data_IF_980838153120
#
_entry.id   IF_980838153120
#
_cell.length_a   1.000
_cell.length_b   1.000
_cell.length_c   1.000
_cell.angle_alpha   90.00
_cell.angle_beta   90.00
_cell.angle_gamma   90.00
#
_symmetry.space_group_name_H-M   'P 1'
#
loop_
_entity.id
_entity.type
_entity.pdbx_description
1 polymer ?
#
# COMPACT_ATOMS: atom_id res chain seq x y z
N UNK A 1 31.77 42.80 -21.12
CA UNK A 1 32.78 42.17 -21.94
C UNK A 1 31.65 41.26 -22.50
N UNK A 2 31.79 41.06 -23.82
CA UNK A 2 31.19 40.61 -24.88
C UNK A 2 30.99 39.01 -24.91
N UNK A 3 29.67 38.46 -25.77
CA UNK A 3 29.20 37.38 -26.44
C UNK A 3 28.54 36.35 -26.00
N UNK A 4 27.33 35.67 -26.69
CA UNK A 4 26.81 35.89 -27.88
C UNK A 4 25.74 35.45 -28.37
N UNK A 5 25.01 35.56 -29.02
CA UNK A 5 23.30 35.13 -29.33
C UNK A 5 23.67 33.57 -29.87
N UNK A 6 21.97 33.15 -29.74
CA UNK A 6 21.08 32.44 -31.20
C UNK A 6 20.24 31.45 -30.38
N UNK A 7 18.86 32.14 -30.42
CA UNK A 7 17.77 32.44 -31.23
C UNK A 7 17.02 30.81 -31.33
N UNK A 8 15.83 30.69 -31.38
CA UNK A 8 14.14 30.21 -32.31
C UNK A 8 13.91 28.98 -31.92
N UNK A 9 13.05 28.21 -31.43
CA UNK A 9 11.94 28.10 -32.22
C UNK A 9 10.75 27.47 -31.05
N UNK A 10 9.03 28.24 -31.69
CA UNK A 10 7.96 28.09 -30.34
C UNK A 10 7.51 26.66 -31.48
N UNK A 11 6.85 26.23 -29.99
CA UNK A 11 5.87 25.04 -31.09
C UNK A 11 4.86 25.11 -29.94
N UNK A 12 3.38 25.77 -29.70
CA UNK A 12 2.16 25.68 -29.77
C UNK A 12 1.56 24.63 -29.77
N UNK A 13 1.14 23.67 -29.12
CA UNK A 13 -0.17 22.69 -30.61
C UNK A 13 -1.46 22.87 -29.19
N UNK A 14 -1.98 23.26 -30.39
CA UNK A 14 -4.01 23.87 -30.27
C UNK A 14 -4.42 22.43 -30.52
N UNK A 15 -5.25 22.15 -29.25
CA UNK A 15 -6.40 20.93 -29.21
C UNK A 15 -7.70 21.10 -30.12
N UNK A 16 -7.88 21.07 -30.90
CA UNK A 16 -9.42 21.21 -31.86
C UNK A 16 -9.87 19.96 -31.76
N UNK A 17 -11.16 20.64 -30.99
CA UNK A 17 -12.46 19.06 -30.80
C UNK A 17 -13.31 19.30 -32.01
N UNK A 18 -13.21 18.26 -32.79
CA UNK A 18 -14.18 17.57 -33.55
C UNK A 18 -15.69 16.54 -32.62
N UNK A 19 -16.77 17.56 -33.12
CA UNK A 19 -18.06 17.14 -32.30
C UNK A 19 -18.50 16.20 -33.83
N UNK A 20 -19.19 15.04 -33.63
CA UNK A 20 -20.42 14.79 -34.62
C UNK A 20 -21.17 13.38 -33.73
N UNK A 21 -22.73 13.59 -33.85
CA UNK A 21 -23.88 13.50 -32.90
C UNK A 21 -24.33 12.58 -33.85
N UNK A 22 -25.07 10.98 -32.94
CA UNK A 22 -26.71 10.98 -33.33
C UNK A 22 -26.53 9.87 -33.91
N UNK A 23 -27.10 8.90 -33.51
CA UNK A 23 -28.03 8.31 -34.10
C UNK A 23 -28.54 7.35 -32.84
N UNK A 24 -29.79 7.43 -32.67
CA UNK A 24 -30.64 6.82 -31.98
C UNK A 24 -31.50 5.77 -32.71
N UNK A 25 -31.68 4.16 -31.77
CA UNK A 25 -33.10 3.79 -31.40
C UNK A 25 -33.17 2.86 -30.47
N UNK A 26 -33.94 3.55 -29.73
CA UNK A 26 -34.38 2.21 -28.48
C UNK A 26 -34.93 0.94 -29.16
N UNK A 27 -35.14 0.25 -28.58
CA UNK A 27 -36.34 -0.72 -28.00
C UNK A 27 -36.19 -2.26 -27.34
N UNK A 28 -36.89 -2.79 -26.21
CA UNK A 28 -36.70 -3.44 -25.33
C UNK A 28 -36.22 -4.40 -25.34
N UNK A 29 -36.23 -5.31 -23.93
CA UNK A 29 -36.92 -6.35 -23.09
C UNK A 29 -35.88 -7.28 -22.69
N UNK A 30 -35.73 -7.19 -21.41
CA UNK A 30 -35.94 -8.77 -19.75
C UNK A 30 -34.48 -10.00 -20.58
N UNK A 31 -34.38 -10.21 -19.28
CA UNK A 31 -34.25 -11.33 -18.72
C UNK A 31 -33.05 -11.79 -19.24
N UNK A 32 -32.24 -12.05 -17.49
CA UNK A 32 -31.60 -13.34 -16.82
C UNK A 32 -30.88 -14.10 -17.59
N UNK A 33 -29.51 -14.46 -17.03
CA UNK A 33 -29.07 -15.91 -18.10
C UNK A 33 -27.13 -15.03 -17.66
N UNK A 34 -26.52 -15.70 -16.34
CA UNK A 34 -25.44 -16.39 -16.99
C UNK A 34 -25.82 -17.80 -17.25
N UNK A 35 -24.40 -17.75 -18.13
CA UNK A 35 -23.80 -18.78 -18.98
C UNK A 35 -22.43 -18.49 -19.36
N UNK A 36 -21.72 -19.79 -18.46
CA UNK A 36 -20.72 -20.05 -18.75
C UNK A 36 -20.35 -20.41 -20.16
N UNK A 37 -18.91 -19.63 -21.11
CA UNK A 37 -18.71 -20.35 -22.08
C UNK A 37 -17.26 -21.00 -21.83
N UNK A 38 -17.50 -22.72 -21.81
CA UNK A 38 -16.28 -23.17 -22.35
C UNK A 38 -15.38 -22.74 -23.32
N UNK A 39 -14.59 -22.73 -23.62
CA UNK A 39 -14.02 -22.46 -25.10
C UNK A 39 -13.10 -24.26 -25.44
N UNK A 40 -13.56 -24.02 -26.32
CA UNK A 40 -13.05 -25.32 -27.45
C UNK A 40 -12.06 -25.45 -28.15
N UNK A 41 -10.71 -26.30 -28.02
CA UNK A 41 -10.14 -26.63 -29.02
C UNK A 41 -10.23 -26.61 -29.88
N UNK A 42 -9.58 -26.28 -31.24
CA UNK A 42 -9.23 -26.11 -32.04
C UNK A 42 -7.48 -26.34 -32.60
N UNK A 43 -7.13 -27.72 -33.07
CA UNK A 43 -5.66 -27.51 -33.65
C UNK A 43 -5.79 -27.09 -35.12
N UNK A 44 -4.34 -26.31 -35.13
CA UNK A 44 -3.94 -26.83 -36.69
C UNK A 44 -2.28 -26.87 -36.66
N UNK A 45 -1.44 -27.41 -36.84
CA UNK A 45 -0.35 -27.95 -37.02
C UNK A 45 0.20 -27.51 -38.49
N UNK A 46 1.43 -27.31 -38.60
CA UNK A 46 2.56 -27.43 -39.57
C UNK A 46 2.63 -25.59 -40.19
N UNK A 47 3.84 -25.48 -40.77
CA UNK A 47 5.16 -25.91 -40.67
C UNK A 47 5.90 -25.11 -41.26
N UNK A 48 7.03 -24.38 -40.32
CA UNK A 48 7.76 -23.38 -41.49
C UNK A 48 9.19 -23.32 -40.92
N UNK A 49 10.50 -23.98 -41.30
CA UNK A 49 11.66 -22.82 -40.65
C UNK A 49 11.83 -22.56 -40.84
N UNK A 50 12.51 -20.91 -40.43
CA UNK A 50 14.11 -20.07 -40.23
C UNK A 50 14.11 -19.20 -39.17
N UNK A 51 15.49 -19.30 -39.51
CA UNK A 51 16.33 -18.85 -38.24
C UNK A 51 16.40 -17.52 -37.95
N UNK A 52 16.13 -17.50 -36.78
CA UNK A 52 17.73 -15.62 -36.19
C UNK A 52 17.47 -15.61 -34.65
N UNK A 53 18.11 -15.45 -34.39
CA UNK A 53 18.77 -15.65 -32.74
C UNK A 53 17.94 -14.22 -32.04
N UNK A 54 17.96 -14.50 -30.70
CA UNK A 54 17.37 -13.90 -29.81
C UNK A 54 18.04 -14.53 -28.35
N UNK A 55 19.32 -14.72 -27.95
CA UNK A 55 19.72 -14.87 -26.82
C UNK A 55 19.56 -13.54 -25.75
N UNK A 56 18.64 -13.79 -24.94
CA UNK A 56 19.23 -13.65 -23.35
C UNK A 56 18.08 -13.93 -22.58
N UNK A 57 18.08 -15.21 -22.33
CA UNK A 57 17.38 -15.63 -20.45
C UNK A 57 18.00 -15.07 -19.51
N UNK A 58 17.97 -13.52 -18.97
CA UNK A 58 17.96 -13.23 -17.78
C UNK A 58 17.48 -14.45 -16.67
N UNK A 59 18.99 -15.38 -16.30
CA UNK A 59 19.36 -16.61 -15.38
C UNK A 59 18.88 -15.22 -14.03
N UNK A 60 18.22 -15.92 -13.31
CA UNK A 60 17.57 -15.29 -12.15
C UNK A 60 19.50 -15.67 -11.34
N UNK A 61 19.85 -14.67 -10.73
CA UNK A 61 21.14 -15.00 -10.20
C UNK A 61 20.23 -15.27 -8.71
N UNK A 62 20.43 -16.30 -8.63
CA UNK A 62 20.36 -16.90 -7.15
C UNK A 62 21.71 -16.56 -6.26
N UNK A 63 21.70 -15.22 -6.01
CA UNK A 63 23.06 -15.15 -4.84
C UNK A 63 23.17 -16.17 -4.13
N UNK A 64 24.30 -16.96 -4.68
CA UNK A 64 24.78 -18.36 -3.51
C UNK A 64 25.12 -17.10 -2.23
N UNK A 65 24.83 -17.57 -1.31
CA UNK A 65 24.92 -17.47 0.12
C UNK A 65 26.82 -17.28 0.37
N UNK A 66 27.64 -16.59 0.95
CA UNK A 66 28.75 -16.35 0.70
C UNK A 66 29.20 -16.97 1.94
N UNK A 67 30.16 -18.49 1.23
CA UNK A 67 30.88 -19.07 1.61
C UNK A 67 31.81 -19.14 2.75
N UNK A 68 31.26 -18.45 4.13
CA UNK A 68 31.95 -17.65 5.43
C UNK A 68 32.13 -18.60 6.50
N UNK A 69 33.58 -19.44 6.74
CA UNK A 69 33.33 -19.95 7.86
C UNK A 69 32.51 -19.08 9.36
N UNK A 70 31.86 -19.80 9.88
CA UNK A 70 30.94 -19.18 10.96
C UNK A 70 31.94 -18.62 12.12
N UNK A 71 33.02 -18.87 12.72
CA UNK A 71 33.74 -18.69 13.49
C UNK A 71 34.53 -17.51 12.82
N UNK A 72 34.58 -17.13 11.43
CA UNK A 72 35.83 -16.43 11.12
C UNK A 72 34.83 -14.78 11.67
N UNK A 73 36.26 -13.87 11.56
CA UNK A 73 35.68 -12.41 12.13
C UNK A 73 35.27 -12.12 10.68
N UNK A 74 34.29 -11.23 10.86
CA UNK A 74 33.56 -10.50 10.11
C UNK A 74 34.35 -9.04 9.35
N UNK A 75 34.63 -9.06 7.96
CA UNK A 75 35.19 -7.66 7.84
C UNK A 75 33.79 -6.97 7.51
N UNK A 76 34.12 -5.61 7.22
CA UNK A 76 33.07 -4.80 6.60
C UNK A 76 32.18 -5.40 5.57
N UNK A 77 33.55 -5.69 4.52
CA UNK A 77 33.04 -5.67 3.05
C UNK A 77 31.92 -6.72 3.48
N UNK A 78 32.11 -8.09 4.30
CA UNK A 78 31.10 -9.02 4.93
C UNK A 78 29.92 -8.68 5.44
N UNK A 79 29.62 -7.57 6.62
CA UNK A 79 28.72 -7.74 6.87
C UNK A 79 27.84 -6.75 5.99
N UNK A 80 28.34 -5.84 5.16
CA UNK A 80 27.98 -5.21 4.06
C UNK A 80 27.28 -6.12 3.00
N UNK A 81 28.06 -7.48 2.49
CA UNK A 81 26.97 -8.46 1.97
C UNK A 81 26.31 -9.17 2.41
N UNK A 82 26.21 -9.38 3.73
CA UNK A 82 25.13 -10.29 4.79
C UNK A 82 24.15 -9.17 5.08
N UNK A 83 24.43 -8.06 5.43
CA UNK A 83 22.87 -7.26 5.63
C UNK A 83 23.18 -6.05 5.13
N UNK A 84 22.73 -5.83 3.49
CA UNK A 84 22.76 -4.72 2.71
C UNK A 84 23.02 -3.34 2.95
N UNK A 85 21.09 -3.56 4.06
CA UNK A 85 20.23 -2.54 4.79
C UNK A 85 21.55 -1.86 5.30
N UNK A 86 21.79 -0.60 5.43
CA UNK A 86 22.89 0.12 6.80
C UNK A 86 22.24 0.15 7.86
N UNK A 87 21.31 0.79 7.66
CA UNK A 87 20.67 0.79 9.00
C UNK A 87 20.05 -0.59 10.10
N UNK A 88 19.84 -1.94 9.30
CA UNK A 88 19.53 -3.04 9.71
C UNK A 88 20.92 -3.73 10.27
N UNK A 89 21.79 -3.54 9.72
CA UNK A 89 23.11 -3.68 9.59
C UNK A 89 23.89 -3.67 10.97
N UNK A 90 23.62 -1.62 11.17
CA UNK A 90 24.25 -1.32 12.39
C UNK A 90 22.99 -1.51 13.61
N UNK A 91 22.19 -1.82 13.56
CA UNK A 91 21.43 -2.80 14.36
C UNK A 91 21.82 -3.65 15.23
N UNK A 92 22.52 -4.62 13.99
CA UNK A 92 22.98 -5.86 14.39
C UNK A 92 24.13 -5.27 15.11
N UNK A 93 25.24 -5.17 14.55
CA UNK A 93 26.60 -4.40 14.92
C UNK A 93 26.37 -3.69 16.03
N UNK A 94 25.53 -2.68 16.69
CA UNK A 94 25.95 -2.39 17.77
C UNK A 94 25.76 -3.52 19.03
N UNK A 95 25.22 -4.53 19.09
CA UNK A 95 25.31 -5.72 19.86
C UNK A 95 26.51 -6.17 20.43
N UNK A 96 27.92 -5.90 19.54
CA UNK A 96 29.04 -6.21 19.95
C UNK A 96 29.85 -5.05 19.84
N UNK A 97 29.68 -3.96 20.68
CA UNK A 97 30.78 -3.26 20.77
C UNK A 97 32.09 -3.92 21.42
N UNK A 98 33.36 -3.26 20.82
CA UNK A 98 34.52 -3.52 20.84
C UNK A 98 34.65 -4.86 20.68
N UNK A 99 33.99 -5.85 20.09
CA UNK A 99 34.10 -7.31 19.51
C UNK A 99 34.20 -7.73 18.62
N UNK A 100 35.23 -8.86 17.85
CA UNK A 100 35.20 -9.05 16.65
C UNK A 100 33.68 -9.35 16.66
N UNK A 101 33.02 -9.83 15.36
CA UNK A 101 31.78 -10.03 14.97
C UNK A 101 32.36 -11.36 14.19
N UNK A 102 31.14 -12.56 14.56
CA UNK A 102 31.37 -14.09 13.92
C UNK A 102 29.74 -14.40 13.53
N UNK A 103 29.70 -15.05 12.12
CA UNK A 103 27.98 -15.46 12.19
C UNK A 103 27.75 -16.33 13.68
N UNK A 104 28.13 -17.22 14.17
CA UNK A 104 28.27 -17.89 15.10
C UNK A 104 27.79 -16.77 16.78
N UNK A 105 28.56 -15.47 16.73
CA UNK A 105 28.19 -14.73 17.76
C UNK A 105 26.67 -14.13 17.05
N UNK A 106 26.82 -13.55 15.97
CA UNK A 106 25.22 -12.90 15.59
C UNK A 106 24.39 -13.87 15.79
N UNK A 107 24.19 -15.73 15.30
CA UNK A 107 23.59 -16.67 15.81
C UNK A 107 23.10 -16.69 17.15
N UNK A 108 24.13 -16.51 18.07
CA UNK A 108 24.18 -16.49 19.55
C UNK A 108 23.12 -15.13 19.93
N UNK A 109 22.76 -14.58 19.64
CA UNK A 109 21.74 -13.49 19.93
C UNK A 109 19.92 -13.88 20.07
N UNK A 110 19.67 -13.37 21.22
CA UNK A 110 18.59 -14.48 21.37
C UNK A 110 17.60 -13.16 22.10
N UNK A 111 15.92 -13.55 22.58
CA UNK A 111 15.56 -12.70 23.25
C UNK A 111 14.84 -12.00 22.34
N UNK A 112 14.66 -10.60 22.53
CA UNK A 112 13.77 -9.75 21.88
C UNK A 112 15.35 -8.92 20.34
N UNK A 113 15.08 -8.54 19.53
CA UNK A 113 15.44 -7.71 19.03
C UNK A 113 14.55 -6.27 18.30
N UNK A 114 15.49 -5.41 19.26
CA UNK A 114 14.57 -4.01 18.69
C UNK A 114 15.44 -2.99 18.25
N UNK A 115 14.37 -2.60 17.40
CA UNK A 115 14.92 -2.20 15.83
C UNK A 115 14.10 -0.82 15.16
N UNK A 116 13.31 -0.44 16.55
CA UNK A 116 11.81 1.10 15.96
C UNK A 116 12.64 2.00 15.92
N UNK A 117 12.11 2.32 14.50
CA UNK A 117 12.19 3.97 14.54
C UNK A 117 14.17 3.81 13.57
N UNK A 118 14.57 3.06 13.18
CA UNK A 118 15.66 3.49 12.91
C UNK A 118 15.96 3.71 11.34
N UNK A 119 14.57 3.40 10.91
CA UNK A 119 14.78 3.75 9.16
C UNK A 119 15.24 2.44 8.09
N UNK A 120 14.86 1.52 8.87
CA UNK A 120 15.10 0.25 7.83
C UNK A 120 14.31 0.02 6.64
N UNK A 121 14.77 -0.43 5.56
CA UNK A 121 14.23 -0.55 4.44
C UNK A 121 14.31 -1.80 3.67
N UNK A 122 15.13 -2.79 4.22
CA UNK A 122 15.21 -4.12 3.74
C UNK A 122 16.04 -4.90 5.40
N UNK A 123 15.23 -6.27 5.12
CA UNK A 123 15.85 -7.10 6.12
C UNK A 123 16.49 -8.28 5.72
N UNK A 124 17.14 -7.66 4.30
CA UNK A 124 18.17 -9.05 4.39
C UNK A 124 19.28 -9.55 4.98
N UNK A 125 19.33 -10.87 5.00
CA UNK A 125 20.22 -11.80 5.90
C UNK A 125 19.22 -11.47 7.35
N UNK A 126 18.57 -11.58 7.65
CA UNK A 126 17.66 -11.80 8.76
C UNK A 126 17.53 -13.49 9.21
N UNK A 127 17.75 -14.34 8.17
CA UNK A 127 17.97 -15.77 8.56
C UNK A 127 19.63 -16.13 9.51
N UNK A 128 20.31 -15.32 9.47
CA UNK A 128 21.26 -15.56 10.34
C UNK A 128 21.44 -15.16 12.26
N UNK A 129 20.11 -14.09 12.36
CA UNK A 129 19.67 -13.96 13.37
C UNK A 129 18.73 -15.27 14.11
N UNK A 130 19.26 -16.46 14.23
CA UNK A 130 18.11 -17.82 13.97
C UNK A 130 18.09 -18.04 15.84
N UNK A 131 18.42 -17.20 16.80
CA UNK A 131 17.70 -17.64 18.05
C UNK A 131 17.32 -16.20 18.93
N UNK A 132 16.76 -15.56 18.02
CA UNK A 132 15.87 -14.24 18.51
C UNK A 132 14.59 -14.92 18.35
N UNK A 133 13.82 -14.53 19.22
CA UNK A 133 12.17 -15.29 19.55
C UNK A 133 10.94 -13.85 19.36
N UNK A 134 11.08 -12.65 19.15
CA UNK A 134 10.80 -11.60 18.98
C UNK A 134 11.06 -10.36 18.43
N UNK A 135 10.75 -10.07 17.17
CA UNK A 135 11.33 -9.02 16.48
C UNK A 135 10.19 -7.71 16.14
N UNK A 136 10.93 -6.72 16.68
CA UNK A 136 10.51 -5.46 16.60
C UNK A 136 11.17 -4.38 16.04
N UNK A 137 10.51 -3.92 14.57
CA UNK A 137 10.61 -2.98 13.56
C UNK A 137 9.91 -1.84 13.53
N UNK A 138 8.78 -1.29 14.30
CA UNK A 138 7.85 -0.84 14.72
C UNK A 138 8.50 0.82 14.19
N UNK A 139 8.01 1.70 13.07
CA UNK A 139 8.53 3.01 12.56
C UNK A 139 9.73 2.58 11.60
N UNK A 140 9.48 1.56 10.84
CA UNK A 140 10.80 1.91 9.91
C UNK A 140 9.70 1.54 8.07
N UNK A 141 10.52 1.75 6.91
CA UNK A 141 10.80 2.12 5.65
C UNK A 141 10.03 0.29 5.08
N UNK A 142 10.28 -0.95 6.16
CA UNK A 142 10.12 -2.01 5.34
C UNK A 142 8.90 -2.06 4.30
N UNK A 143 8.90 -2.62 2.95
CA UNK A 143 8.42 -2.73 2.06
C UNK A 143 8.06 -4.29 1.80
N UNK A 144 8.52 -5.66 2.25
CA UNK A 144 8.63 -6.63 2.06
C UNK A 144 9.34 -7.48 2.92
N UNK A 145 8.85 -8.69 3.40
CA UNK A 145 9.88 -9.34 4.09
C UNK A 145 10.84 -10.61 3.42
N UNK A 146 11.87 -10.45 3.53
CA UNK A 146 12.71 -11.81 2.71
C UNK A 146 11.74 -12.85 2.96
N UNK A 147 12.19 -13.65 1.98
CA UNK A 147 11.22 -15.12 2.12
C UNK A 147 12.48 -15.97 3.18
N UNK A 148 13.39 -15.61 3.21
CA UNK A 148 14.49 -16.19 4.21
C UNK A 148 14.08 -16.17 5.60
N UNK A 149 13.07 -15.29 6.02
CA UNK A 149 12.64 -15.41 7.38
C UNK A 149 11.89 -16.52 7.66
N UNK A 150 11.20 -17.48 6.86
CA UNK A 150 10.83 -18.57 7.22
C UNK A 150 11.85 -19.46 7.55
N UNK A 151 12.97 -19.23 7.43
CA UNK A 151 14.19 -20.31 7.98
C UNK A 151 14.20 -20.79 9.21
N UNK A 152 13.73 -19.39 10.03
CA UNK A 152 13.90 -19.08 11.61
C UNK A 152 13.03 -19.92 12.04
N UNK A 153 13.45 -20.70 13.26
CA UNK A 153 12.37 -21.96 13.42
C UNK A 153 12.66 -21.24 15.06
N UNK A 154 12.73 -20.43 15.66
CA UNK A 154 12.28 -19.62 17.11
C UNK A 154 11.63 -18.53 16.92
N UNK A 155 11.71 -17.86 15.94
CA UNK A 155 10.58 -16.81 15.96
C UNK A 155 9.03 -17.26 16.74
N UNK A 156 8.77 -16.33 17.78
CA UNK A 156 7.31 -16.28 18.55
C UNK A 156 6.26 -15.37 17.86
N UNK A 157 7.41 -13.91 18.11
CA UNK A 157 6.34 -12.20 17.41
C UNK A 157 7.32 -11.85 16.42
N UNK A 158 6.46 -11.36 15.69
CA UNK A 158 7.34 -9.94 14.90
C UNK A 158 6.09 -8.88 14.51
N UNK A 159 6.73 -7.71 15.46
CA UNK A 159 5.97 -6.54 15.18
C UNK A 159 6.51 -5.49 14.35
N UNK A 160 5.71 -5.21 12.78
CA UNK A 160 6.10 -4.56 11.86
C UNK A 160 4.78 -3.54 11.89
N UNK A 161 4.36 -2.59 13.11
CA UNK A 161 3.75 -2.09 12.96
C UNK A 161 4.20 -0.49 12.42
N UNK A 162 3.07 0.20 11.50
CA UNK A 162 3.79 1.44 11.39
C UNK A 162 4.86 1.14 10.05
N UNK A 163 4.90 0.40 8.81
CA UNK A 163 5.80 0.15 7.97
C UNK A 163 5.15 0.47 6.24
N UNK A 164 5.76 -0.21 5.41
CA UNK A 164 5.09 -0.04 4.03
C UNK A 164 4.86 -1.46 3.69
N UNK A 165 4.64 -2.35 4.18
CA UNK A 165 4.10 -3.56 3.37
C UNK A 165 2.85 -3.61 2.36
N UNK A 166 3.66 -4.61 1.48
CA UNK A 166 2.62 -4.59 0.98
C UNK A 166 1.95 -5.89 -0.27
N UNK A 167 3.14 -6.73 -0.01
CA UNK A 167 3.73 -8.14 -0.10
C UNK A 167 3.00 -9.25 0.92
N UNK A 168 1.19 -9.66 1.54
CA UNK A 168 1.53 -10.44 1.86
C UNK A 168 1.59 -12.05 1.94
N UNK A 169 2.27 -12.58 1.21
CA UNK A 169 2.62 -13.89 0.43
C UNK A 169 3.34 -14.23 1.75
N UNK A 170 4.29 -13.62 2.45
CA UNK A 170 5.44 -14.18 3.58
C UNK A 170 4.31 -14.27 4.68
N UNK A 171 4.08 -12.96 5.15
CA UNK A 171 3.23 -12.38 6.18
C UNK A 171 2.09 -14.06 6.37
N UNK A 172 1.73 -14.39 4.99
CA UNK A 172 0.26 -15.26 5.33
C UNK A 172 1.26 -16.61 6.10
N UNK A 173 2.84 -17.24 5.14
CA UNK A 173 3.07 -18.35 5.53
C UNK A 173 3.44 -18.02 7.12
N UNK A 174 3.94 -17.14 7.14
CA UNK A 174 4.38 -17.03 8.66
C UNK A 174 3.22 -16.80 9.86
N UNK A 175 2.21 -16.41 9.73
CA UNK A 175 0.76 -16.68 10.25
C UNK A 175 0.29 -18.04 10.29
N UNK A 176 0.41 -18.72 9.16
CA UNK A 176 0.03 -20.21 8.82
C UNK A 176 1.00 -21.20 10.15
N UNK A 177 2.23 -20.31 10.27
CA UNK A 177 3.24 -21.55 11.32
C UNK A 177 3.08 -21.47 13.03
N UNK A 178 1.77 -19.91 12.82
CA UNK A 178 1.65 -19.86 14.39
C UNK A 178 2.15 -19.01 15.07
N UNK A 179 2.80 -17.57 14.20
CA UNK A 179 3.79 -16.58 14.63
C UNK A 179 2.42 -15.53 14.56
N UNK A 180 3.03 -14.73 15.73
CA UNK A 180 1.81 -13.57 16.21
C UNK A 180 2.59 -12.55 15.47
N UNK A 181 1.74 -11.60 14.76
CA UNK A 181 2.43 -10.41 13.66
C UNK A 181 1.31 -9.68 13.85
N UNK A 182 1.98 -8.52 14.34
CA UNK A 182 1.52 -6.95 14.08
C UNK A 182 1.96 -6.27 12.69
N UNK A 183 1.29 -6.12 11.99
CA UNK A 183 1.17 -5.41 10.81
C UNK A 183 0.48 -4.71 10.36
N UNK A 184 0.29 -3.47 11.99
CA UNK A 184 -1.14 -2.76 11.60
C UNK A 184 -0.22 -1.21 10.78
N UNK A 185 -1.15 -0.10 10.55
CA UNK A 185 -0.24 0.57 10.09
C UNK A 185 0.26 0.63 8.78
N UNK A 186 0.84 0.00 8.12
CA UNK A 186 1.18 -0.31 6.78
C UNK A 186 0.66 0.73 5.99
N UNK A 187 1.39 1.44 5.93
CA UNK A 187 0.85 2.96 4.38
C UNK A 187 1.33 2.15 3.64
N UNK A 188 0.62 2.42 2.30
CA UNK A 188 0.75 2.18 0.66
C UNK A 188 0.60 3.25 -0.18
N UNK A 189 1.78 4.52 -0.38
CA UNK A 189 1.39 5.18 -1.25
C UNK A 189 0.27 5.18 -2.61
N UNK A 190 -0.83 5.52 -2.75
CA UNK A 190 -1.60 5.47 -3.37
C UNK A 190 -2.50 4.22 -3.47
N UNK A 191 -2.65 3.40 -2.26
CA UNK A 191 -3.70 2.48 -2.04
C UNK A 191 -5.03 2.78 -1.10
N UNK A 192 -6.24 3.44 -1.93
CA UNK A 192 -7.44 3.05 -1.06
C UNK A 192 -7.69 2.70 0.59
N UNK A 193 -8.04 3.22 1.55
CA UNK A 193 -8.62 2.75 2.95
C UNK A 193 -7.41 2.78 3.65
N UNK A 194 -6.17 3.35 3.82
CA UNK A 194 -5.35 3.50 4.67
C UNK A 194 -5.15 4.06 6.21
N UNK A 195 -6.58 4.86 6.03
CA UNK A 195 -6.23 6.15 7.03
C UNK A 195 -7.89 5.61 7.74
N UNK A 196 -7.80 6.58 9.22
CA UNK A 196 -9.09 6.66 9.78
C UNK A 196 -9.87 7.79 8.96
N UNK A 197 -11.01 7.36 8.80
CA UNK A 197 -11.95 8.08 7.69
C UNK A 197 -12.45 9.49 8.57
N UNK A 198 -12.71 10.15 8.27
CA UNK A 198 -13.86 11.26 9.09
C UNK A 198 -14.27 12.53 8.69
N UNK A 199 -15.44 12.52 9.38
CA UNK A 199 -16.04 13.77 8.48
C UNK A 199 -15.39 15.30 9.01
N UNK A 200 -15.13 16.44 8.41
CA UNK A 200 -15.00 17.90 9.01
C UNK A 200 -16.24 18.08 9.67
N UNK A 201 -17.58 18.06 9.41
CA UNK A 201 -18.68 18.20 10.44
C UNK A 201 -19.35 16.96 10.67
N UNK A 202 -19.82 16.99 11.79
CA UNK A 202 -20.63 15.63 12.68
C UNK A 202 -21.82 16.61 12.42
N UNK A 203 -22.97 17.51 11.87
CA UNK A 203 -23.30 18.52 11.48
C UNK A 203 -23.47 19.16 10.68
N UNK A 204 -24.44 19.16 8.90
CA UNK A 204 -24.31 19.69 8.17
C UNK A 204 -25.90 19.86 8.06
N UNK A 205 -25.62 21.57 7.63
CA UNK A 205 -26.56 22.26 7.18
C UNK A 205 -26.75 23.01 5.92
N UNK A 206 -27.96 22.21 5.13
CA UNK A 206 -27.93 22.70 3.26
C UNK A 206 -29.45 23.23 2.94
N UNK A 207 -28.90 24.22 1.86
CA UNK A 207 -30.97 25.10 1.79
C UNK A 207 -31.01 23.73 1.10
N UNK A 208 -32.50 24.02 0.55
CA UNK A 208 -33.28 23.27 -0.10
C UNK A 208 -32.18 23.48 -2.01
N UNK A 209 -32.12 22.31 -2.63
CA UNK A 209 -31.39 22.48 -3.85
C UNK A 209 -29.63 22.60 -3.52
N UNK A 210 -29.07 23.12 -2.67
CA UNK A 210 -27.91 22.71 -2.31
C UNK A 210 -27.15 21.83 -2.56
N UNK A 211 -25.77 21.28 -3.44
CA UNK A 211 -25.10 20.50 -3.33
C UNK A 211 -24.02 20.89 -2.83
N UNK A 212 -23.23 19.79 -2.29
CA UNK A 212 -21.78 19.72 -1.58
C UNK A 212 -21.31 18.41 -2.25
N UNK A 213 -20.15 18.46 -2.27
CA UNK A 213 -18.67 17.16 -2.85
C UNK A 213 -18.56 16.39 -1.47
N UNK A 214 -18.73 15.35 -1.42
CA UNK A 214 -18.00 14.85 -0.32
C UNK A 214 -16.92 14.95 -0.25
N UNK A 215 -15.84 15.14 -1.00
CA UNK A 215 -14.11 15.48 -0.97
C UNK A 215 -14.27 16.78 0.55
N UNK A 216 -15.57 17.63 -0.14
CA UNK A 216 -15.64 18.76 1.02
C UNK A 216 -15.63 18.53 2.42
N UNK A 217 -16.54 17.32 2.81
CA UNK A 217 -17.08 16.65 4.22
C UNK A 217 -16.50 15.83 4.49
N UNK A 218 -15.12 15.66 3.85
CA UNK A 218 -14.60 14.09 4.57
C UNK A 218 -13.16 14.68 4.88
N UNK A 219 -12.44 14.24 5.63
CA UNK A 219 -11.13 14.19 5.81
C UNK A 219 -10.38 13.20 6.69
N UNK A 220 -8.97 13.22 6.57
CA UNK A 220 -8.28 11.91 7.13
C UNK A 220 -8.14 12.30 9.05
N UNK A 221 -8.27 11.38 10.05
CA UNK A 221 -8.13 11.46 11.35
C UNK A 221 -6.58 11.37 11.62
N UNK A 222 -5.90 12.51 11.24
CA UNK A 222 -4.46 12.14 11.64
C UNK A 222 -3.72 13.08 13.08
N UNK A 223 -5.06 13.23 13.83
CA UNK A 223 -5.36 14.19 15.02
C UNK A 223 -5.23 13.00 15.99
N UNK A 224 -5.62 11.64 15.83
CA UNK A 224 -6.25 10.38 17.05
C UNK A 224 -4.27 10.23 16.70
N UNK A 225 -3.67 10.78 18.19
CA UNK A 225 -2.41 10.22 18.89
C UNK A 225 -2.14 8.67 18.63
N UNK A 226 -3.10 8.24 18.35
CA UNK A 226 -2.61 6.09 18.29
C UNK A 226 -1.80 6.39 17.01
N UNK A 227 -1.23 6.97 16.11
CA UNK A 227 0.03 6.92 14.81
C UNK A 227 0.91 7.37 15.73
N UNK A 228 1.56 6.46 16.26
CA UNK A 228 2.71 7.48 16.38
C UNK A 228 3.83 8.00 15.88
N UNK A 229 3.74 8.11 14.37
CA UNK A 229 4.48 8.67 13.36
C UNK A 229 3.52 9.51 12.84
N UNK A 230 3.99 10.80 12.57
CA UNK A 230 3.24 11.87 11.54
C UNK A 230 3.34 11.97 10.38
N UNK A 231 3.15 10.33 9.72
CA UNK A 231 3.68 10.74 8.18
C UNK A 231 2.42 11.38 7.25
N UNK A 232 1.40 11.01 7.77
CA UNK A 232 0.38 11.90 7.27
C UNK A 232 0.01 13.19 7.65
N UNK A 233 0.67 14.29 7.32
CA UNK A 233 0.90 15.92 7.88
C UNK A 233 -0.24 16.11 7.07
N UNK A 234 -1.14 16.05 6.37
CA UNK A 234 -2.74 16.57 5.74
C UNK A 234 -3.59 15.60 5.87
N UNK A 235 -4.13 16.37 5.89
CA UNK A 235 -5.74 16.06 6.46
C UNK A 235 -6.88 15.61 5.42
N UNK A 236 -6.20 16.28 4.12
CA UNK A 236 -6.71 15.70 2.99
C UNK A 236 -7.04 14.39 2.22
N UNK A 237 -7.94 14.40 1.20
CA UNK A 237 -8.12 13.30 1.04
C UNK A 237 -7.83 13.48 -0.40
N UNK A 238 -7.36 11.90 -1.48
CA UNK A 238 -7.05 12.03 -2.70
C UNK A 238 -8.31 12.49 -3.48
N UNK A 239 -7.70 13.04 -4.27
CA UNK A 239 -9.03 13.59 -5.30
C UNK A 239 -9.66 12.40 -6.30
N UNK A 240 -9.46 11.13 -5.95
CA UNK A 240 -9.87 10.01 -7.00
C UNK A 240 -10.31 8.55 -6.07
N UNK A 241 -11.07 8.98 -5.08
CA UNK A 241 -11.56 8.07 -4.13
C UNK A 241 -12.90 7.81 -4.65
N UNK A 242 -13.28 6.80 -4.68
CA UNK A 242 -14.55 5.38 -4.74
C UNK A 242 -15.26 5.72 -3.50
N UNK A 243 -16.15 6.57 -3.62
CA UNK A 243 -17.08 6.35 -1.95
C UNK A 243 -18.43 5.26 -2.06
N UNK A 244 -18.83 4.92 -0.92
CA UNK A 244 -19.66 3.68 -0.75
C UNK A 244 -20.69 4.82 -0.07
N UNK A 245 -21.11 5.30 -0.54
CA UNK A 245 -22.70 6.01 0.28
C UNK A 245 -23.95 5.25 0.61
N UNK A 246 -24.37 5.70 1.55
CA UNK A 246 -25.89 5.00 2.15
C UNK A 246 -26.40 6.29 2.90
N UNK A 247 -27.47 6.26 2.25
CA UNK A 247 -28.49 7.89 2.52
C UNK A 247 -29.58 7.06 3.35
N UNK A 248 -30.44 7.18 4.40
CA UNK A 248 -30.93 6.92 5.45
C UNK A 248 -32.73 7.21 5.20
N UNK A 249 -32.48 8.48 3.98
CA UNK A 249 -33.44 9.16 3.85
C UNK A 249 -33.69 9.26 2.51
N UNK A 250 -34.02 9.25 1.34
CA UNK A 250 -33.79 9.81 0.01
C UNK A 250 -34.50 10.65 -0.68
N UNK A 251 -35.57 11.01 0.33
CA UNK A 251 -36.64 12.24 0.15
C UNK A 251 -36.02 13.61 0.93
N UNK A 252 -35.19 13.47 1.55
CA UNK A 252 -34.47 14.53 2.25
C UNK A 252 -33.13 14.96 1.19
N UNK A 253 -32.49 13.86 1.27
CA UNK A 253 -31.07 13.63 0.22
C UNK A 253 -30.96 12.98 -0.56
N UNK A 254 -30.84 13.61 -1.57
CA UNK A 254 -29.94 12.51 -2.68
C UNK A 254 -28.40 12.49 -2.99
N UNK A 255 -28.05 11.31 -3.74
CA UNK A 255 -26.73 11.01 -4.07
C UNK A 255 -26.80 11.27 -5.83
N UNK A 256 -25.91 12.14 -6.38
CA UNK A 256 -25.94 12.48 -7.55
C UNK A 256 -24.85 12.20 -8.49
N UNK A 257 -24.34 11.80 -9.46
CA UNK A 257 -23.08 11.91 -9.81
C UNK A 257 -21.75 12.45 -9.21
N UNK A 258 -20.58 12.20 -9.45
CA UNK A 258 -19.34 12.88 -9.16
C UNK A 258 -19.49 13.12 -7.60
N UNK A 259 -20.15 11.96 -6.99
CA UNK A 259 -19.64 11.79 -5.32
C UNK A 259 -20.57 13.10 -4.28
N UNK A 260 -21.68 13.47 -4.82
CA UNK A 260 -22.30 14.74 -4.38
C UNK A 260 -23.57 14.36 -3.90
N UNK A 261 -24.05 14.85 -2.92
CA UNK A 261 -25.07 14.79 -2.19
C UNK A 261 -25.72 16.35 -2.26
N UNK A 262 -27.06 15.97 -2.78
CA UNK A 262 -27.93 17.48 -3.04
C UNK A 262 -29.16 17.33 -1.88
N UNK A 263 -29.30 18.40 -1.29
CA UNK A 263 -30.51 18.56 -0.92
C UNK A 263 -32.10 18.55 -1.43
N UNK A 264 -32.86 17.69 -1.23
CA UNK A 264 -33.80 17.91 -1.75
C UNK A 264 -35.27 18.58 -1.37
N UNK A 265 -35.68 17.81 0.06
CA UNK A 265 -36.78 18.60 0.95
C UNK A 265 -36.61 18.92 2.19
N UNK A 266 -37.30 19.99 2.99
CA UNK A 266 -36.76 20.30 4.63
C UNK A 266 -36.40 18.80 4.93
N UNK A 267 -36.07 18.61 6.41
CA UNK A 267 -36.33 17.36 7.09
C UNK A 267 -34.64 17.08 7.63
N UNK A 268 -34.57 16.34 8.18
CA UNK A 268 -33.12 15.87 9.20
C UNK A 268 -33.07 13.74 8.35
N UNK A 269 -31.70 14.14 7.93
CA UNK A 269 -31.13 12.88 7.22
C UNK A 269 -29.57 12.37 7.79
N UNK A 270 -29.40 11.19 8.03
CA UNK A 270 -27.92 10.68 7.98
C UNK A 270 -27.67 10.22 6.68
N UNK A 271 -26.51 10.72 6.69
CA UNK A 271 -25.60 9.88 5.72
C UNK A 271 -24.34 9.30 6.40
N UNK A 272 -24.00 7.80 5.79
CA UNK A 272 -23.07 7.15 6.36
C UNK A 272 -21.96 7.15 4.89
N UNK A 273 -21.13 7.46 5.15
CA UNK A 273 -20.01 7.40 4.05
C UNK A 273 -18.61 6.41 4.34
N UNK A 274 -18.37 5.67 3.74
CA UNK A 274 -16.80 5.12 3.77
C UNK A 274 -16.37 4.78 2.26
N UNK A 275 -14.90 4.36 2.66
CA UNK A 275 -14.38 4.13 1.60
C UNK A 275 -14.27 2.67 1.64
N UNK A 276 -14.57 1.73 2.14
CA UNK A 276 -14.58 0.30 1.94
C UNK A 276 -16.00 -0.10 2.03
N UNK A 277 -16.22 -1.28 1.31
CA UNK A 277 -17.62 -1.24 0.64
C UNK A 277 -18.22 -2.27 2.01
N UNK A 278 -17.50 -2.60 2.83
CA UNK A 278 -17.80 -3.47 4.35
C UNK A 278 -18.35 -2.31 5.50
N UNK A 279 -17.87 -1.25 5.28
CA UNK A 279 -18.39 0.03 6.43
C UNK A 279 -17.49 -0.23 7.40
N UNK A 280 -16.49 -0.46 7.73
CA UNK A 280 -15.06 -0.96 8.53
C UNK A 280 -15.14 0.70 9.39
N UNK A 281 -15.32 0.66 10.98
CA UNK A 281 -15.64 1.64 11.90
C UNK A 281 -13.99 2.54 11.28
N UNK A 282 -12.74 1.73 11.15
CA UNK A 282 -11.68 3.54 10.59
C UNK A 282 -12.20 3.54 9.43
N UNK A 283 -12.80 3.26 8.57
CA UNK A 283 -12.68 3.87 7.07
C UNK A 283 -14.48 4.52 6.87
N UNK A 284 -14.79 4.75 8.00
CA UNK A 284 -16.36 5.08 7.79
C UNK A 284 -16.33 5.93 8.68
N UNK A 285 -17.37 7.04 8.08
CA UNK A 285 -18.00 8.26 9.01
C UNK A 285 -19.65 8.46 9.12
N UNK A 286 -20.26 8.81 9.58
CA UNK A 286 -21.71 9.47 9.62
C UNK A 286 -21.77 10.99 9.65
N UNK A 287 -22.18 11.28 9.07
CA UNK A 287 -22.94 12.89 9.30
C UNK A 287 -24.53 13.70 9.26
N UNK A 288 -24.85 13.78 10.20
CA UNK A 288 -26.30 14.33 10.59
C UNK A 288 -26.36 15.37 9.50
N UNK A 289 -27.36 15.80 8.36
CA UNK A 289 -27.72 16.70 7.56
C UNK A 289 -28.80 17.14 8.36
N UNK A 290 -28.92 18.51 8.21
CA UNK A 290 -30.30 19.62 8.42
C UNK A 290 -30.53 20.12 7.09
N UNK A 291 -31.81 19.76 6.40
CA UNK A 291 -32.04 20.65 5.30
C UNK A 291 -32.80 21.78 5.76
N UNK A 292 -32.79 22.85 5.20
CA UNK A 292 -33.68 23.69 5.82
C UNK A 292 -34.55 24.38 4.45
#
# INVERSE_FOLDING_TARGET
MNMKYIKLCSILFTITLLTTASNCLDTHNTQNGVYALKTNKALVKQDSKTEAKETDSKKLVVSKKPDIASNKALSDEDLKMLFPDANFRNVITRNFKHQEITLDKIADLSGEFYATGEGIESLEGISYLKNIQNFVFVNNNIKELPSEILNLKNIKNINLLNNYITDNSVLNKLIKKGIDINYNLNFIKNKDNQYKFNSVYKNLNLKKGEKVSLDKLLCKDIKNKKYEKYWEVSDEIPTNIKYVVSIYDNKVLNLEEGNKIKAVSPGECKVKISIDDNFYDDSTTTINVKVK
#
